data_IF_609061613367
#
_entry.id   IF_609061613367
#
_cell.length_a   1.000
_cell.length_b   1.000
_cell.length_c   1.000
_cell.angle_alpha   90.00
_cell.angle_beta   90.00
_cell.angle_gamma   90.00
#
_symmetry.space_group_name_H-M   'P 1'
#
loop_
_entity.id
_entity.type
_entity.pdbx_description
1 polymer ?
#
# COMPACT_ATOMS: atom_id res chain seq x y z
N UNK A 1 29.21 39.12 9.65
CA UNK A 1 27.56 39.60 8.34
C UNK A 1 28.75 38.72 7.16
N UNK A 2 28.56 37.61 7.02
CA UNK A 2 29.15 36.58 5.92
C UNK A 2 28.27 36.68 5.11
N UNK A 3 28.93 37.29 3.56
CA UNK A 3 27.56 37.43 2.56
C UNK A 3 27.39 36.64 1.58
N UNK A 4 26.30 35.79 2.10
CA UNK A 4 25.86 34.90 1.05
C UNK A 4 25.62 34.98 -0.48
N UNK A 5 26.52 34.93 -0.91
CA UNK A 5 27.27 35.05 -2.15
C UNK A 5 28.02 33.96 -2.93
N UNK A 6 26.67 32.62 -3.20
CA UNK A 6 27.42 31.88 -4.66
C UNK A 6 25.91 31.34 -5.26
N UNK A 7 25.86 31.25 -6.06
CA UNK A 7 24.87 30.77 -7.35
C UNK A 7 24.32 29.58 -6.85
N UNK A 8 24.33 29.28 -5.63
CA UNK A 8 23.64 27.70 -5.78
C UNK A 8 21.95 28.19 -5.51
N UNK A 9 21.45 27.29 -6.50
CA UNK A 9 19.76 27.67 -6.64
C UNK A 9 19.39 27.05 -5.30
N UNK A 10 19.17 28.55 -4.63
CA UNK A 10 18.18 28.27 -3.19
C UNK A 10 17.11 27.35 -3.22
N UNK A 11 17.04 26.27 -2.42
CA UNK A 11 16.31 25.69 -2.34
C UNK A 11 14.88 26.82 -1.61
N UNK A 12 14.77 27.70 -0.84
CA UNK A 12 14.37 28.37 -0.37
C UNK A 12 13.65 29.66 -1.55
N UNK A 13 13.94 29.46 -2.88
CA UNK A 13 13.82 30.52 -3.62
C UNK A 13 12.75 29.55 -4.35
N UNK A 14 12.99 28.13 -4.79
CA UNK A 14 12.28 27.48 -5.44
C UNK A 14 10.72 27.03 -4.59
N UNK A 15 10.92 26.89 -3.49
CA UNK A 15 9.88 26.75 -1.96
C UNK A 15 8.94 27.84 -1.95
N UNK A 16 9.49 29.39 -2.35
CA UNK A 16 8.97 30.26 -2.57
C UNK A 16 8.28 30.91 -3.61
N UNK A 17 8.69 30.06 -4.77
CA UNK A 17 8.59 30.27 -5.98
C UNK A 17 6.73 29.48 -5.98
N UNK A 18 6.60 28.15 -5.73
CA UNK A 18 5.85 26.74 -5.73
C UNK A 18 4.91 27.92 -4.43
N UNK A 19 5.06 28.15 -3.61
CA UNK A 19 3.88 28.76 -2.79
C UNK A 19 3.77 29.88 -3.30
N UNK A 20 3.90 30.54 -3.94
CA UNK A 20 3.37 31.67 -5.03
C UNK A 20 2.30 31.35 -6.28
N UNK A 21 2.63 30.21 -6.32
CA UNK A 21 1.59 28.93 -7.86
C UNK A 21 0.44 29.03 -6.70
N UNK A 22 -0.02 28.58 -5.72
CA UNK A 22 -1.34 28.74 -5.25
C UNK A 22 -1.56 27.33 -4.32
N UNK A 23 -2.31 27.38 -3.60
CA UNK A 23 -2.29 26.93 -2.07
C UNK A 23 -2.32 25.09 -2.12
N UNK A 24 -1.08 25.24 -1.45
CA UNK A 24 -0.42 23.90 -1.46
C UNK A 24 -0.39 23.83 0.70
N UNK A 25 -0.48 22.54 1.10
CA UNK A 25 -1.00 21.89 2.15
C UNK A 25 0.81 21.60 2.34
N UNK A 26 1.18 21.49 4.03
CA UNK A 26 2.44 21.27 4.49
C UNK A 26 3.39 20.30 4.24
N UNK A 27 2.50 19.10 4.08
CA UNK A 27 2.95 17.67 3.44
C UNK A 27 3.46 17.71 2.10
N UNK A 28 2.34 18.52 1.21
CA UNK A 28 2.76 18.49 0.12
C UNK A 28 4.19 19.45 -0.53
N UNK A 29 3.99 20.67 0.21
CA UNK A 29 5.18 21.18 0.06
C UNK A 29 6.62 20.58 0.40
N UNK A 30 6.05 19.69 1.85
CA UNK A 30 7.91 19.65 2.72
C UNK A 30 8.01 18.31 1.58
N UNK A 31 7.18 17.75 0.37
CA UNK A 31 7.96 16.38 0.41
C UNK A 31 8.43 16.37 -1.02
N UNK A 32 8.40 17.95 -1.70
CA UNK A 32 9.22 18.77 -2.84
C UNK A 32 10.62 18.89 -2.05
N UNK A 33 10.83 18.83 -1.02
CA UNK A 33 12.20 19.03 -0.42
C UNK A 33 12.72 17.86 0.57
N UNK A 34 12.02 16.56 0.62
CA UNK A 34 12.29 15.66 1.23
C UNK A 34 13.49 15.08 1.77
N UNK A 35 14.44 15.38 0.60
CA UNK A 35 15.78 15.08 1.18
C UNK A 35 16.36 15.63 1.91
N UNK A 36 16.16 16.79 2.03
CA UNK A 36 17.22 17.99 2.80
C UNK A 36 16.65 18.04 4.86
N UNK A 37 17.08 18.35 5.27
CA UNK A 37 16.85 18.41 6.70
C UNK A 37 16.64 16.97 7.81
N UNK A 38 17.14 15.98 7.74
CA UNK A 38 17.08 14.53 7.98
C UNK A 38 16.45 14.53 9.46
N UNK A 39 15.76 13.14 9.59
CA UNK A 39 14.56 13.57 10.88
C UNK A 39 13.68 14.10 10.44
N UNK A 40 12.84 15.15 9.83
CA UNK A 40 11.80 15.69 10.07
C UNK A 40 10.86 14.84 9.56
N UNK A 41 9.65 15.19 9.44
CA UNK A 41 8.14 14.88 8.64
C UNK A 41 8.38 15.66 7.59
N UNK A 42 7.56 15.37 6.21
CA UNK A 42 6.81 16.10 5.10
C UNK A 42 6.18 17.14 5.81
N UNK A 43 5.22 16.82 6.85
CA UNK A 43 4.45 17.91 7.30
C UNK A 43 5.38 18.65 8.08
N UNK A 44 6.39 18.46 8.90
CA UNK A 44 7.42 19.72 9.80
C UNK A 44 7.72 20.13 8.86
N UNK A 45 8.62 19.50 7.64
CA UNK A 45 9.61 20.64 6.64
C UNK A 45 8.86 21.74 5.66
N UNK A 46 7.14 21.26 5.46
CA UNK A 46 6.55 22.62 4.49
C UNK A 46 6.50 23.30 5.59
N UNK A 47 5.77 23.45 6.62
CA UNK A 47 5.31 23.98 7.88
C UNK A 47 6.64 24.98 8.09
N UNK A 48 7.42 24.56 8.36
CA UNK A 48 9.18 25.42 8.52
C UNK A 48 9.32 25.97 7.41
N UNK A 49 9.47 25.57 5.56
CA UNK A 49 9.37 26.80 4.64
C UNK A 49 8.05 27.83 4.54
N UNK A 50 6.96 27.77 5.31
CA UNK A 50 5.92 28.43 5.25
C UNK A 50 6.36 29.40 6.12
N UNK A 51 6.94 29.09 7.44
CA UNK A 51 6.75 30.26 8.19
C UNK A 51 8.35 31.08 7.73
N UNK A 52 8.91 30.52 7.32
CA UNK A 52 10.44 31.53 6.56
C UNK A 52 9.55 32.15 5.69
N UNK A 53 8.43 31.38 4.88
CA UNK A 53 7.91 32.50 3.63
C UNK A 53 7.24 33.46 4.35
N UNK A 54 6.25 33.72 5.33
CA UNK A 54 5.32 34.07 5.74
C UNK A 54 6.08 35.18 6.29
N UNK A 55 6.83 35.22 7.01
CA UNK A 55 8.20 36.19 7.83
C UNK A 55 8.90 36.85 6.84
N UNK A 56 9.16 36.67 5.70
CA UNK A 56 9.06 37.34 4.10
C UNK A 56 8.27 38.26 3.76
N UNK A 57 7.17 37.38 3.52
CA UNK A 57 6.09 38.69 3.52
C UNK A 57 5.06 39.58 4.43
N UNK A 58 5.60 39.25 5.41
CA UNK A 58 5.19 39.78 6.74
C UNK A 58 3.71 39.54 6.71
N UNK A 59 3.76 38.56 6.95
CA UNK A 59 2.34 37.64 7.21
C UNK A 59 2.09 36.24 8.07
N UNK A 60 1.15 36.22 8.28
CA UNK A 60 0.86 34.81 9.02
C UNK A 60 1.14 33.63 8.41
N UNK A 61 1.86 32.63 8.91
CA UNK A 61 1.90 31.00 8.20
C UNK A 61 0.87 30.49 8.30
N UNK A 62 -0.18 30.34 7.25
CA UNK A 62 -1.12 29.64 7.07
C UNK A 62 -1.36 28.39 5.91
N UNK A 63 -2.32 27.35 6.67
CA UNK A 63 -2.20 26.22 6.27
C UNK A 63 -2.85 26.07 5.52
N UNK A 64 -3.66 26.06 4.24
CA UNK A 64 -4.68 26.29 3.21
C UNK A 64 -5.76 25.01 3.85
N UNK A 65 -6.80 25.03 3.36
CA UNK A 65 -8.02 24.28 3.53
C UNK A 65 -8.04 22.97 2.56
N UNK A 66 -7.97 23.82 1.59
CA UNK A 66 -7.78 22.64 0.21
C UNK A 66 -6.28 22.96 -0.63
N UNK A 67 -5.70 21.91 -1.21
CA UNK A 67 -3.97 21.59 -1.48
C UNK A 67 -4.50 21.39 -2.93
N UNK A 68 -3.92 22.57 -3.75
CA UNK A 68 -4.05 22.13 -5.52
C UNK A 68 -2.95 20.72 -5.92
N UNK A 69 -2.20 20.13 -4.94
CA UNK A 69 -1.24 19.45 -5.40
C UNK A 69 -2.35 17.83 -5.13
N UNK A 70 -2.43 17.76 -3.87
CA UNK A 70 -3.18 16.59 -3.32
C UNK A 70 -4.56 16.38 -2.98
N UNK A 71 -5.44 17.37 -3.51
CA UNK A 71 -6.55 18.03 -3.43
C UNK A 71 -7.21 17.43 -2.26
N UNK A 72 -6.47 17.30 -0.84
CA UNK A 72 -7.27 16.64 0.10
C UNK A 72 -7.01 15.65 0.44
N UNK A 73 -6.37 14.45 -0.61
CA UNK A 73 -6.71 13.39 -0.52
C UNK A 73 -5.31 12.85 1.00
N UNK A 74 -4.91 13.38 0.92
CA UNK A 74 -4.36 13.20 2.46
C UNK A 74 -4.69 13.13 3.59
N UNK A 75 -5.60 13.98 3.71
CA UNK A 75 -6.50 14.07 4.85
C UNK A 75 -7.23 12.72 5.22
N UNK A 76 -7.81 12.11 3.96
CA UNK A 76 -8.51 10.95 4.30
C UNK A 76 -8.18 10.13 4.07
N UNK A 77 -6.78 9.32 4.28
CA UNK A 77 -6.24 8.59 4.33
C UNK A 77 -6.79 7.94 6.03
N UNK A 78 -6.72 8.68 7.38
CA UNK A 78 -7.29 7.72 8.17
C UNK A 78 -8.69 7.24 7.84
N UNK A 79 -9.76 7.72 7.11
CA UNK A 79 -11.07 7.67 6.58
C UNK A 79 -10.44 6.10 5.81
N UNK A 80 -9.79 6.14 4.94
CA UNK A 80 -9.66 5.16 3.83
C UNK A 80 -8.43 3.95 4.83
N UNK A 81 -8.06 4.01 5.56
CA UNK A 81 -7.64 3.02 6.97
C UNK A 81 -8.74 2.42 7.35
N UNK A 82 -9.50 2.97 8.12
CA UNK A 82 -10.77 2.23 8.50
C UNK A 82 -11.31 1.44 7.43
N UNK A 83 -11.37 1.84 6.40
CA UNK A 83 -12.00 1.30 5.42
C UNK A 83 -11.56 -0.44 5.09
N UNK A 84 -10.04 -0.02 5.11
CA UNK A 84 -9.09 -1.27 4.98
C UNK A 84 -8.79 -2.50 6.09
N UNK A 85 -9.27 -1.68 7.05
CA UNK A 85 -9.71 -2.34 8.55
C UNK A 85 -10.67 -3.22 8.36
N UNK A 86 -11.75 -2.38 8.31
CA UNK A 86 -13.16 -3.14 7.85
C UNK A 86 -13.17 -4.48 6.95
N UNK A 87 -12.17 -4.38 5.82
CA UNK A 87 -12.23 -5.19 4.58
C UNK A 87 -11.12 -6.90 5.39
N UNK A 88 -10.35 -6.15 6.63
CA UNK A 88 -9.25 -7.45 7.13
C UNK A 88 -9.58 -8.00 8.57
N UNK A 89 -10.97 -7.55 9.01
CA UNK A 89 -11.21 -7.97 10.66
C UNK A 89 -11.11 -8.96 10.63
N UNK A 90 -11.29 -9.99 10.09
CA UNK A 90 -11.44 -11.54 10.27
C UNK A 90 -10.38 -12.18 9.71
N UNK A 91 -9.61 -11.54 9.60
CA UNK A 91 -8.38 -12.07 9.45
C UNK A 91 -6.92 -12.01 10.47
N UNK A 92 -6.20 -12.95 10.52
CA UNK A 92 -5.21 -12.93 11.23
C UNK A 92 -3.69 -12.46 10.31
N UNK A 93 -2.98 -11.41 10.85
CA UNK A 93 -1.96 -10.85 10.12
C UNK A 93 -0.69 -10.30 10.78
N UNK A 94 0.15 -10.33 10.66
CA UNK A 94 1.47 -9.10 11.58
C UNK A 94 1.95 -8.33 10.39
N UNK A 95 2.10 -8.67 9.10
CA UNK A 95 2.57 -7.60 8.54
C UNK A 95 1.48 -7.47 7.27
N UNK A 96 2.02 -5.66 6.65
CA UNK A 96 1.06 -5.23 5.59
C UNK A 96 1.59 -4.32 4.70
N UNK A 97 1.27 -3.70 3.62
CA UNK A 97 1.70 -2.80 2.63
C UNK A 97 0.52 -2.55 1.86
N UNK A 98 0.23 -1.07 2.00
CA UNK A 98 -0.08 -0.02 1.45
C UNK A 98 0.46 0.27 -0.04
N UNK A 99 -0.18 0.25 -1.23
CA UNK A 99 0.03 0.68 -2.43
C UNK A 99 -1.09 1.59 -3.12
N UNK A 100 -0.72 2.58 -3.79
CA UNK A 100 -1.65 3.51 -4.52
C UNK A 100 -1.61 3.52 -5.73
N UNK A 101 -3.41 3.64 -6.24
CA UNK A 101 -3.00 3.83 -7.93
C UNK A 101 -3.97 5.42 -8.07
N UNK A 102 -2.78 6.30 -8.57
CA UNK A 102 -3.23 7.83 -8.85
C UNK A 102 -4.21 7.88 -9.86
N UNK A 103 -4.61 8.75 -9.42
CA UNK A 103 -6.28 9.34 -10.16
C UNK A 103 -5.28 10.54 -10.89
N UNK A 104 -5.84 10.49 -12.34
CA UNK A 104 -5.41 11.38 -13.69
C UNK A 104 -5.02 12.51 -12.72
N UNK A 105 -5.67 13.15 -12.02
CA UNK A 105 -5.50 14.61 -11.78
C UNK A 105 -3.83 14.07 -11.11
N UNK A 106 -3.78 13.69 -10.12
CA UNK A 106 -2.77 13.50 -9.08
C UNK A 106 -1.15 12.80 -10.48
N UNK A 107 -1.52 12.14 -11.29
CA UNK A 107 -0.52 12.01 -12.67
C UNK A 107 -0.08 13.35 -12.90
N UNK A 108 -1.12 13.85 -13.36
CA UNK A 108 -0.75 15.59 -14.39
C UNK A 108 -0.17 16.51 -13.98
N UNK A 109 -0.57 16.39 -12.38
CA UNK A 109 0.30 17.34 -11.22
C UNK A 109 1.77 17.10 -11.24
N UNK A 110 2.09 15.98 -11.14
CA UNK A 110 3.26 14.75 -10.84
C UNK A 110 3.90 16.02 -12.06
N UNK A 111 3.89 15.30 -13.32
CA UNK A 111 4.48 15.63 -13.78
C UNK A 111 4.49 16.86 -14.33
N UNK A 112 3.62 18.46 -14.11
CA UNK A 112 3.61 19.32 -14.33
C UNK A 112 4.79 19.79 -13.42
N UNK A 113 4.84 19.03 -11.74
CA UNK A 113 5.86 19.62 -10.98
C UNK A 113 7.48 18.74 -11.47
N UNK A 114 7.46 18.33 -12.31
CA UNK A 114 8.57 17.55 -12.43
C UNK A 114 9.01 19.01 -13.64
N UNK A 115 8.08 19.22 -14.78
CA UNK A 115 8.22 20.57 -15.67
C UNK A 115 8.79 22.00 -15.09
N UNK A 116 7.94 22.11 -14.33
CA UNK A 116 7.86 23.70 -13.89
C UNK A 116 8.35 23.95 -12.55
N UNK A 117 8.33 22.60 -11.68
CA UNK A 117 9.07 23.47 -10.41
C UNK A 117 10.17 22.22 -10.28
N UNK A 118 11.23 21.34 -10.65
CA UNK A 118 12.15 20.63 -10.87
C UNK A 118 12.67 20.74 -9.45
N UNK A 119 12.64 19.79 -8.73
CA UNK A 119 13.19 19.63 -7.51
C UNK A 119 14.22 18.18 -7.18
N UNK A 120 15.27 18.71 -6.84
CA UNK A 120 16.29 17.04 -6.60
C UNK A 120 15.80 16.67 -5.65
N UNK A 121 15.00 17.03 -4.62
CA UNK A 121 14.84 16.70 -2.95
C UNK A 121 13.84 16.15 -3.55
N UNK A 122 13.06 15.81 -4.23
CA UNK A 122 11.22 15.82 -3.89
C UNK A 122 11.03 14.16 -3.64
N UNK A 123 9.96 14.03 -3.15
CA UNK A 123 9.42 12.56 -3.06
C UNK A 123 8.13 12.40 -3.99
N UNK A 124 7.97 11.46 -4.74
CA UNK A 124 6.83 11.58 -5.31
C UNK A 124 5.65 11.25 -4.79
N UNK A 125 4.03 12.06 -4.69
CA UNK A 125 3.19 12.19 -4.15
C UNK A 125 2.58 10.48 -3.78
N UNK A 126 2.63 9.70 -4.51
CA UNK A 126 2.12 8.23 -4.28
C UNK A 126 2.82 7.78 -3.02
N UNK A 127 4.33 8.34 -2.58
CA UNK A 127 5.19 7.50 -1.02
C UNK A 127 4.86 7.98 -0.26
N UNK A 128 3.74 9.81 -0.49
CA UNK A 128 3.75 10.28 1.03
C UNK A 128 1.96 9.68 0.79
N UNK A 129 1.35 9.37 -0.18
CA UNK A 129 0.19 8.69 0.37
C UNK A 129 0.00 7.30 0.88
N UNK A 130 1.03 6.57 0.40
CA UNK A 130 1.39 5.34 1.19
C UNK A 130 1.59 5.45 2.85
N UNK A 131 2.34 6.32 3.20
CA UNK A 131 3.05 6.40 4.03
C UNK A 131 2.06 6.84 4.94
N UNK A 132 0.88 7.94 4.68
CA UNK A 132 -0.04 8.22 5.76
C UNK A 132 -1.15 7.34 5.17
N UNK A 133 -1.49 6.36 4.76
CA UNK A 133 -2.27 5.57 4.31
C UNK A 133 -1.60 4.60 5.91
N UNK A 134 -0.12 3.90 5.97
CA UNK A 134 0.26 3.22 6.65
C UNK A 134 0.12 3.30 8.05
N UNK A 135 0.37 4.39 8.56
CA UNK A 135 0.74 5.07 9.62
C UNK A 135 -0.75 5.19 9.79
N UNK A 136 -2.04 5.93 9.35
CA UNK A 136 -3.30 5.71 10.28
C UNK A 136 -3.79 4.33 10.20
N UNK A 137 -3.14 3.47 9.31
CA UNK A 137 -3.74 2.17 9.61
C UNK A 137 -2.85 1.49 10.70
N UNK A 138 -1.80 1.73 11.34
CA UNK A 138 -1.19 1.42 12.57
C UNK A 138 -1.88 1.76 13.62
N UNK A 139 -2.40 2.93 13.61
CA UNK A 139 -3.35 4.12 14.57
C UNK A 139 -4.23 3.05 15.00
N UNK A 140 -5.53 2.81 13.47
CA UNK A 140 -6.99 2.05 13.85
C UNK A 140 -6.07 0.69 14.14
N UNK A 141 -5.05 -0.17 13.97
CA UNK A 141 -4.93 -1.47 14.56
C UNK A 141 -4.88 -1.51 16.31
N UNK A 142 -4.01 -0.08 16.40
CA UNK A 142 -3.64 -0.11 17.54
C UNK A 142 -4.94 -0.08 18.44
N UNK A 143 -5.95 0.91 18.04
CA UNK A 143 -7.01 1.28 18.67
C UNK A 143 -8.40 0.03 19.04
N UNK A 144 -8.50 -0.95 18.29
CA UNK A 144 -8.56 -2.23 18.10
C UNK A 144 -7.73 -3.24 18.89
N UNK A 145 -6.67 -2.93 19.68
CA UNK A 145 -5.78 -3.81 20.59
C UNK A 145 -4.73 -5.06 19.48
N UNK A 146 -4.84 -4.42 18.37
CA UNK A 146 -4.22 -5.40 16.99
C UNK A 146 -2.66 -4.40 17.18
N UNK A 147 -1.86 -5.44 16.36
CA UNK A 147 -0.44 -4.76 15.91
C UNK A 147 -0.14 -5.92 14.70
N UNK A 148 0.47 -4.83 13.62
CA UNK A 148 0.96 -5.01 12.46
C UNK A 148 2.28 -4.40 12.15
N UNK A 149 2.90 -4.45 10.89
CA UNK A 149 3.98 -3.42 10.79
C UNK A 149 4.13 -3.08 9.25
N UNK A 150 4.25 -2.61 8.64
CA UNK A 150 4.78 -2.14 7.02
C UNK A 150 6.38 -3.23 7.00
N UNK A 151 5.76 -4.28 5.99
CA UNK A 151 6.70 -5.20 5.08
C UNK A 151 7.07 -5.08 3.68
N UNK A 152 8.08 -4.08 3.06
CA UNK A 152 7.46 -4.44 1.69
C UNK A 152 8.69 -5.49 0.70
N UNK A 153 8.51 -6.86 1.42
CA UNK A 153 9.04 -7.93 0.37
C UNK A 153 8.10 -9.27 1.01
N UNK A 154 7.33 -9.12 2.18
CA UNK A 154 6.56 -10.21 2.61
C UNK A 154 5.60 -10.02 3.17
N UNK A 155 4.92 -8.73 2.72
CA UNK A 155 3.00 -8.70 3.46
C UNK A 155 2.58 -9.89 2.81
N UNK A 156 1.86 -9.78 4.61
CA UNK A 156 0.68 -10.76 4.49
C UNK A 156 -0.90 -10.60 3.86
N UNK A 157 -0.83 -9.05 4.46
CA UNK A 157 -1.59 -8.46 3.53
C UNK A 157 -1.65 -6.97 3.18
N UNK A 158 -1.83 -6.64 1.28
CA UNK A 158 -1.77 -5.93 0.65
C UNK A 158 -3.02 -5.37 0.30
N UNK A 159 -3.06 -4.32 0.12
CA UNK A 159 -3.89 -2.84 0.09
C UNK A 159 -3.63 -1.99 -1.18
N UNK A 160 -4.59 -1.93 -2.14
CA UNK A 160 -4.20 -1.28 -3.31
C UNK A 160 -5.47 -0.53 -3.19
N UNK A 161 -5.36 1.31 -2.97
CA UNK A 161 -6.22 2.40 -2.95
C UNK A 161 -6.18 2.56 -4.02
N UNK A 162 -7.32 2.94 -4.92
CA UNK A 162 -7.63 3.72 -6.11
C UNK A 162 -8.05 5.25 -5.59
N UNK A 163 -7.27 6.41 -5.90
CA UNK A 163 -7.89 7.64 -5.74
C UNK A 163 -8.84 8.19 -7.07
N UNK A 164 -8.70 7.73 -7.86
CA UNK A 164 -9.92 8.30 -8.40
C UNK A 164 -11.05 7.25 -8.90
N UNK A 165 -11.38 6.01 -8.33
CA UNK A 165 -12.66 5.00 -8.11
C UNK A 165 -12.83 5.41 -6.74
N UNK A 166 -12.05 5.18 -5.74
CA UNK A 166 -12.79 5.40 -4.54
C UNK A 166 -12.60 4.29 -3.87
N UNK A 167 -11.85 3.18 -4.57
CA UNK A 167 -12.17 1.53 -4.04
C UNK A 167 -10.80 1.02 -3.25
N UNK A 168 -10.68 -0.01 -2.72
CA UNK A 168 -9.40 -0.46 -2.12
C UNK A 168 -9.67 -1.90 -2.53
N UNK A 169 -8.46 -2.26 -2.97
CA UNK A 169 -8.78 -4.01 -3.38
C UNK A 169 -7.53 -4.85 -1.97
N UNK A 170 -8.11 -6.05 -1.55
CA UNK A 170 -7.17 -6.50 -0.88
C UNK A 170 -6.71 -7.93 -1.54
N UNK A 171 -5.19 -7.84 -1.03
CA UNK A 171 -4.77 -9.13 -1.19
C UNK A 171 -4.68 -9.80 0.18
N UNK A 172 -5.00 -11.26 0.22
CA UNK A 172 -4.32 -11.70 1.48
C UNK A 172 -3.55 -13.10 0.96
N UNK A 173 -1.81 -13.12 1.56
CA UNK A 173 -0.92 -13.89 0.60
C UNK A 173 -1.78 -15.04 1.54
N UNK A 174 -1.39 -16.37 0.60
CA UNK A 174 -1.66 -17.85 0.94
C UNK A 174 -0.58 -18.60 2.43
N UNK A 175 -1.32 -18.93 2.86
CA UNK A 175 -0.46 -19.85 4.37
C UNK A 175 0.45 -20.61 3.75
N UNK A 176 1.55 -20.78 3.95
CA UNK A 176 2.38 -22.12 3.80
C UNK A 176 2.77 -23.08 5.00
N UNK A 177 2.17 -24.22 4.57
CA UNK A 177 2.46 -25.16 5.79
C UNK A 177 3.83 -26.16 5.43
N UNK A 178 4.80 -26.72 5.88
CA UNK A 178 6.06 -27.63 5.75
C UNK A 178 5.92 -28.74 7.07
N UNK A 179 6.15 -29.76 6.01
CA UNK A 179 5.97 -31.25 7.11
C UNK A 179 6.07 -31.99 5.94
N UNK A 180 5.97 -33.42 6.52
CA UNK A 180 6.44 -34.92 5.94
C UNK A 180 4.94 -35.43 6.14
N UNK A 181 4.93 -36.65 5.13
CA UNK A 181 3.97 -37.43 5.69
C UNK A 181 4.46 -38.68 5.04
N UNK A 182 3.91 -40.20 5.64
CA UNK A 182 3.73 -41.41 5.54
C UNK A 182 2.54 -41.82 4.77
N UNK A 183 2.78 -42.26 3.42
CA UNK A 183 1.96 -42.94 2.24
C UNK A 183 2.08 -44.35 2.56
N UNK A 184 1.31 -44.74 3.31
CA UNK A 184 0.66 -46.58 3.89
C UNK A 184 0.73 -46.98 3.00
N UNK A 185 -0.34 -46.86 1.86
CA UNK A 185 -1.03 -47.37 0.88
C UNK A 185 -0.34 -46.96 -0.51
N UNK A 186 -0.62 -48.22 -1.52
CA UNK A 186 -0.03 -48.14 -3.04
C UNK A 186 -1.12 -47.81 -3.71
N UNK A 187 -1.37 -47.17 -4.81
CA UNK A 187 -2.22 -46.28 -5.72
C UNK A 187 -3.05 -45.53 -5.80
N UNK A 188 -2.67 -44.80 -4.04
CA UNK A 188 -3.07 -43.45 -4.77
C UNK A 188 -2.13 -42.42 -5.02
N UNK A 189 -2.19 -41.76 -5.98
CA UNK A 189 -1.19 -39.87 -6.60
C UNK A 189 -1.27 -39.38 -5.40
N UNK A 190 -0.13 -38.56 -5.56
CA UNK A 190 0.41 -37.54 -4.53
C UNK A 190 -0.77 -36.29 -5.09
N UNK A 191 -0.97 -35.60 -5.67
CA UNK A 191 -1.56 -34.57 -6.56
C UNK A 191 -3.20 -35.18 -7.06
N UNK A 192 -4.16 -34.31 -6.59
CA UNK A 192 -5.39 -34.57 -7.69
C UNK A 192 -5.08 -34.76 -9.25
N UNK A 193 -5.49 -36.04 -9.63
CA UNK A 193 -5.68 -35.77 -11.04
C UNK A 193 -7.19 -35.76 -11.80
N UNK A 194 -7.35 -34.95 -12.20
CA UNK A 194 -8.73 -34.63 -13.12
C UNK A 194 -8.86 -35.67 -14.57
N UNK A 195 -10.07 -36.14 -14.58
CA UNK A 195 -10.47 -37.15 -15.73
C UNK A 195 -10.06 -36.83 -17.12
N UNK A 196 -8.85 -36.98 -17.88
CA UNK A 196 -8.65 -36.75 -19.02
C UNK A 196 -9.56 -37.04 -20.35
N UNK A 197 -10.61 -37.44 -19.63
CA UNK A 197 -11.69 -37.04 -20.82
C UNK A 197 -12.69 -35.98 -20.64
N UNK A 198 -13.18 -35.81 -19.62
CA UNK A 198 -13.44 -34.39 -19.07
C UNK A 198 -13.42 -33.41 -18.73
N UNK A 199 -11.77 -33.33 -17.97
CA UNK A 199 -11.28 -32.52 -17.60
C UNK A 199 -11.56 -31.81 -16.26
N UNK A 200 -12.34 -32.94 -15.52
CA UNK A 200 -12.81 -32.71 -14.05
C UNK A 200 -14.20 -32.57 -13.89
N UNK A 201 -15.23 -32.13 -14.87
CA UNK A 201 -16.71 -31.95 -15.00
C UNK A 201 -17.32 -33.02 -14.68
N UNK A 202 -16.65 -34.30 -14.55
CA UNK A 202 -17.61 -35.60 -14.39
C UNK A 202 -18.35 -35.94 -15.97
N UNK A 203 -17.68 -37.35 -15.87
CA UNK A 203 -18.45 -38.51 -17.23
C UNK A 203 -18.83 -39.56 -16.89
N UNK A 204 -19.49 -40.40 -18.20
CA UNK A 204 -19.98 -41.78 -17.97
C UNK A 204 -18.38 -42.75 -17.48
N UNK A 205 -17.17 -42.15 -18.71
CA UNK A 205 -15.99 -42.65 -18.39
C UNK A 205 -15.35 -42.79 -16.58
N UNK A 206 -15.53 -41.75 -15.94
CA UNK A 206 -15.15 -41.75 -14.47
C UNK A 206 -16.00 -41.34 -13.38
N UNK A 207 -17.38 -42.36 -13.94
CA UNK A 207 -18.37 -42.19 -13.17
C UNK A 207 -18.81 -41.19 -12.32
N UNK A 208 -18.40 -39.84 -13.01
CA UNK A 208 -19.32 -38.85 -12.84
C UNK A 208 -18.57 -37.86 -11.55
N UNK A 209 -17.77 -38.32 -11.22
CA UNK A 209 -16.67 -38.15 -10.09
C UNK A 209 -15.78 -37.07 -10.16
N UNK A 210 -15.45 -36.92 -11.80
CA UNK A 210 -14.19 -35.82 -12.36
C UNK A 210 -12.81 -36.52 -12.44
N UNK A 211 -12.36 -37.50 -11.62
CA UNK A 211 -11.16 -37.92 -11.37
C UNK A 211 -10.56 -39.03 -11.85
N UNK A 212 -9.42 -39.00 -12.26
CA UNK A 212 -8.62 -40.10 -12.71
C UNK A 212 -9.12 -41.61 -11.45
N UNK A 213 -8.46 -40.69 -10.28
CA UNK A 213 -8.33 -41.94 -9.10
C UNK A 213 -9.09 -41.26 -8.25
N UNK A 214 -9.87 -42.52 -7.39
CA UNK A 214 -10.94 -41.84 -6.50
C UNK A 214 -10.00 -40.73 -5.10
N UNK A 215 -9.40 -40.56 -4.55
CA UNK A 215 -8.26 -39.78 -3.58
C UNK A 215 -7.02 -39.42 -4.06
N UNK A 216 -6.37 -38.78 -3.46
CA UNK A 216 -4.49 -38.57 -3.78
C UNK A 216 -4.45 -37.87 -2.26
N UNK A 217 -3.29 -38.11 -1.93
CA UNK A 217 -2.64 -37.41 -0.50
C UNK A 217 -2.75 -35.93 -0.14
N UNK A 218 -3.16 -35.14 -1.51
CA UNK A 218 -3.80 -33.42 -1.30
C UNK A 218 -4.42 -33.62 -1.14
N UNK A 219 -5.32 -34.49 -1.44
CA UNK A 219 -6.78 -34.26 -1.34
C UNK A 219 -7.28 -35.04 0.24
N UNK A 220 -6.43 -35.60 1.08
CA UNK A 220 -6.60 -36.04 2.14
C UNK A 220 -6.15 -35.19 3.37
N UNK A 221 -5.08 -34.11 2.83
CA UNK A 221 -4.25 -33.51 3.70
C UNK A 221 -5.14 -32.13 3.50
N UNK A 222 -5.62 -31.98 2.73
CA UNK A 222 -5.65 -29.89 2.52
C UNK A 222 -6.96 -29.95 3.58
N UNK A 223 -7.84 -30.88 3.77
CA UNK A 223 -8.73 -30.46 4.47
C UNK A 223 -8.69 -29.61 5.38
N UNK A 224 -7.74 -30.76 6.59
CA UNK A 224 -7.48 -30.43 7.69
C UNK A 224 -7.10 -28.85 7.72
N UNK A 225 -6.17 -28.05 6.43
CA UNK A 225 -5.52 -26.77 6.97
C UNK A 225 -6.39 -26.37 6.58
N UNK A 226 -7.25 -26.27 5.51
CA UNK A 226 -8.30 -25.37 5.14
C UNK A 226 -9.45 -24.86 6.32
N UNK A 227 -9.80 -26.28 7.04
CA UNK A 227 -10.69 -26.15 8.20
C UNK A 227 -9.81 -25.11 9.12
N UNK A 228 -8.47 -25.71 9.22
CA UNK A 228 -7.77 -24.44 10.80
C UNK A 228 -7.32 -23.29 10.53
N UNK A 229 -7.64 -22.99 8.74
CA UNK A 229 -7.33 -21.24 8.42
C UNK A 229 -8.67 -20.47 7.94
N UNK A 230 -9.74 -21.55 7.39
CA UNK A 230 -10.53 -20.62 6.71
C UNK A 230 -10.44 -19.99 5.67
N UNK A 231 -9.18 -21.57 4.77
CA UNK A 231 -8.83 -21.59 3.53
C UNK A 231 -9.87 -21.64 2.92
N UNK A 232 -9.86 -20.86 1.15
CA UNK A 232 -10.87 -21.21 0.23
C UNK A 232 -10.31 -22.55 -1.02
N UNK A 233 -9.15 -22.90 -0.75
CA UNK A 233 -8.48 -23.67 -1.38
C UNK A 233 -7.02 -23.68 -0.90
N UNK A 234 -6.79 -24.86 -1.74
CA UNK A 234 -4.72 -25.18 -1.69
C UNK A 234 -4.15 -25.96 -2.69
N UNK A 235 -3.17 -26.38 -2.50
CA UNK A 235 -1.93 -27.39 -3.41
C UNK A 235 -0.96 -27.96 -2.50
N UNK A 236 -0.66 -29.61 -2.75
CA UNK A 236 0.25 -30.03 -2.33
C UNK A 236 1.71 -29.71 -2.75
N UNK A 237 2.50 -29.56 -2.85
CA UNK A 237 3.96 -29.53 -3.39
C UNK A 237 4.80 -30.63 -2.66
N UNK A 238 5.30 -31.04 -3.63
CA UNK A 238 5.83 -32.37 -2.91
C UNK A 238 7.50 -33.27 -3.97
#
# INVERSE_FOLDING_TARGET
MVPLQSKEMDFLDKAFELLSVGPICDICLGRRFAKLGRGLTNAQRGRALRIVYAMAKGEEPREPERCWICNGDLERAPELAKQAFEAVKDYEFRTFLFGVHLSPYHEAVEEFLKERFPSPWAEPFQRDMNRALGQAFEEVLVSQGRSATVDFHHPQVRFTVDLWKGGIDVYIAPAYFYGRYRKLVRGIPQTHWPCRHCGGKGCERCNYTGKMYPTSVEELILPAFLEACGGEGGHLHG
#
